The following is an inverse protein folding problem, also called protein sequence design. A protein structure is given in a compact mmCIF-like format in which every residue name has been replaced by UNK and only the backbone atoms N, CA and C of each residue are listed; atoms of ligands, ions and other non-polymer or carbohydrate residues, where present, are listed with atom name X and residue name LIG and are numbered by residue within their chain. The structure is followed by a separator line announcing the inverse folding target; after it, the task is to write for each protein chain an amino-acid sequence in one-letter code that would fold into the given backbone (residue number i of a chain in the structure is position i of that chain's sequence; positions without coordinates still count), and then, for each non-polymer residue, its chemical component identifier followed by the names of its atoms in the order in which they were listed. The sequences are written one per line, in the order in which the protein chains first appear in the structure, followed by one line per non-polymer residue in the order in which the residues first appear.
data_IF_709941603332
#
_entry.id   IF_709941603332
#
_cell.length_a   1.000
_cell.length_b   1.000
_cell.length_c   1.000
_cell.angle_alpha   90.00
_cell.angle_beta   90.00
_cell.angle_gamma   90.00
#
_symmetry.space_group_name_H-M   'P 1'
#
loop_
_entity.id
_entity.type
_entity.pdbx_description
1 polymer ?
#
# COMPACT_ATOMS: atom_id res chain seq x y z
N UNK A 1 -8.12 11.74 -6.65
CA UNK A 1 -6.76 11.00 -6.46
C UNK A 1 -7.34 10.09 -5.37
N UNK A 2 -8.06 8.95 -6.54
CA UNK A 2 -9.07 7.83 -6.04
C UNK A 2 -8.19 7.42 -4.47
N UNK A 3 -9.40 7.17 -3.10
CA UNK A 3 -8.25 7.47 -2.18
C UNK A 3 -7.11 7.72 -1.43
N UNK A 4 -6.93 9.02 -2.30
CA UNK A 4 -5.91 9.67 -1.71
C UNK A 4 -4.41 8.91 -2.36
N UNK A 5 -4.84 8.13 -3.68
CA UNK A 5 -3.92 8.27 -4.24
C UNK A 5 -3.55 8.83 -5.53
N UNK A 6 -2.08 9.59 -5.72
CA UNK A 6 -1.50 10.74 -6.62
C UNK A 6 -2.03 10.22 -8.19
N UNK A 7 -1.83 8.58 -8.09
CA UNK A 7 -1.33 8.29 -9.44
C UNK A 7 -2.12 7.10 -10.27
N UNK A 8 -3.63 7.14 -9.83
CA UNK A 8 -4.81 6.72 -9.99
C UNK A 8 -5.72 7.59 -10.40
N UNK A 9 -5.91 7.57 -12.15
CA UNK A 9 -7.36 8.14 -12.44
C UNK A 9 -6.91 8.86 -13.29
N UNK A 10 -5.87 8.93 -13.43
CA UNK A 10 -5.36 10.14 -14.60
C UNK A 10 -4.47 9.35 -15.54
N UNK A 11 -4.10 9.99 -16.91
CA UNK A 11 -3.87 9.92 -17.73
C UNK A 11 -2.92 10.99 -18.13
N UNK A 12 -1.76 10.77 -18.81
CA UNK A 12 -0.53 11.82 -18.98
C UNK A 12 -0.36 11.73 -20.68
N UNK A 13 -0.47 12.96 -21.00
CA UNK A 13 -0.15 12.83 -22.72
C UNK A 13 1.25 13.34 -22.98
N UNK A 14 1.62 12.39 -24.26
CA UNK A 14 2.58 12.63 -24.71
C UNK A 14 4.10 13.94 -23.90
N UNK A 15 5.23 13.66 -23.48
CA UNK A 15 5.72 14.57 -22.84
C UNK A 15 5.41 14.94 -21.67
N UNK A 16 4.47 14.61 -20.89
CA UNK A 16 3.68 15.52 -19.97
C UNK A 16 4.59 14.82 -18.68
N UNK A 17 5.08 15.30 -17.82
CA UNK A 17 5.70 14.95 -16.03
C UNK A 17 4.55 15.23 -15.06
N UNK A 18 4.65 14.16 -14.39
CA UNK A 18 4.16 13.94 -13.23
C UNK A 18 4.31 14.07 -12.11
N UNK A 19 4.86 14.22 -10.76
CA UNK A 19 5.08 14.25 -9.22
C UNK A 19 3.91 13.62 -8.82
N UNK A 20 3.73 12.81 -8.19
CA UNK A 20 3.25 12.39 -6.99
C UNK A 20 3.78 12.35 -5.57
N UNK A 21 3.21 12.05 -4.70
CA UNK A 21 3.31 11.36 -3.23
C UNK A 21 2.10 10.80 -2.51
N UNK A 22 2.06 9.95 -2.09
CA UNK A 22 1.13 9.19 -1.24
C UNK A 22 1.62 9.05 -0.13
N UNK A 23 1.15 9.34 1.15
CA UNK A 23 1.64 8.91 2.36
C UNK A 23 0.43 8.29 3.13
N UNK A 24 0.79 7.21 3.96
CA UNK A 24 -0.17 6.26 4.73
C UNK A 24 0.71 6.73 5.90
N UNK A 25 0.03 6.86 7.03
CA UNK A 25 0.35 6.85 8.33
C UNK A 25 -0.91 5.88 9.05
N UNK A 26 -0.39 4.64 9.82
CA UNK A 26 -1.50 3.34 10.14
C UNK A 26 -1.12 3.66 11.54
N UNK A 27 -2.28 3.63 12.35
CA UNK A 27 -2.26 3.23 13.73
C UNK A 27 -3.07 2.13 14.02
N UNK A 28 -2.28 0.89 14.45
CA UNK A 28 -3.49 -0.26 14.42
C UNK A 28 -2.77 -0.64 16.38
N UNK A 29 -4.12 -0.42 16.96
CA UNK A 29 -4.08 -0.94 18.75
C UNK A 29 -4.88 -2.53 18.10
N UNK A 30 -3.52 -3.41 19.10
CA UNK A 30 -3.64 -5.05 19.08
C UNK A 30 -4.14 -5.29 20.83
N UNK A 31 -4.57 -6.57 20.65
CA UNK A 31 -4.60 -7.69 21.63
C UNK A 31 -5.10 -8.93 21.32
N UNK A 32 -4.41 -10.00 21.88
CA UNK A 32 -5.26 -11.38 21.55
C UNK A 32 -4.74 -11.97 23.22
N UNK A 33 -5.74 -12.96 23.58
CA UNK A 33 -5.15 -14.30 24.49
C UNK A 33 -4.60 -14.43 24.29
N UNK A 34 -3.57 -15.77 25.39
CA UNK A 34 -2.39 -16.59 25.21
C UNK A 34 -2.77 -17.51 24.17
N UNK A 35 -1.60 -17.55 23.33
CA UNK A 35 -1.55 -18.83 22.21
C UNK A 35 -1.97 -19.97 22.53
N UNK A 36 -2.82 -20.58 22.23
CA UNK A 36 -2.78 -22.46 22.19
C UNK A 36 -1.34 -23.14 22.41
N UNK A 37 -0.47 -23.54 23.42
CA UNK A 37 0.64 -24.40 23.33
C UNK A 37 2.36 -23.49 23.14
N UNK A 38 1.90 -21.88 23.42
CA UNK A 38 3.12 -20.89 23.97
C UNK A 38 3.43 -21.27 25.21
N UNK A 39 4.78 -21.08 25.72
CA UNK A 39 5.09 -20.72 26.88
C UNK A 39 4.47 -20.18 27.93
N UNK A 40 4.08 -18.90 27.14
CA UNK A 40 3.72 -17.74 27.61
C UNK A 40 2.53 -18.18 28.48
N UNK A 41 2.45 -16.89 29.47
CA UNK A 41 1.04 -17.06 30.51
C UNK A 41 0.37 -16.09 30.14
N UNK A 42 0.86 -14.73 29.44
CA UNK A 42 0.27 -13.82 29.31
C UNK A 42 -0.32 -13.22 28.29
N UNK A 43 -1.50 -12.39 27.95
CA UNK A 43 -2.13 -11.64 27.01
C UNK A 43 -1.04 -10.98 26.00
N UNK A 44 -1.11 -10.43 25.34
CA UNK A 44 -0.52 -10.05 23.93
C UNK A 44 -1.24 -8.95 23.85
N UNK A 45 -0.45 -7.67 24.04
CA UNK A 45 -1.21 -6.14 23.45
C UNK A 45 0.12 -5.34 23.18
N UNK A 46 -0.56 -4.51 22.24
CA UNK A 46 0.54 -3.63 21.70
C UNK A 46 -0.03 -2.92 20.65
N UNK A 47 0.72 -1.43 19.90
CA UNK A 47 0.27 -0.94 18.98
C UNK A 47 1.62 -0.79 17.82
N UNK A 48 1.12 -0.97 16.60
CA UNK A 48 1.71 -0.97 15.12
C UNK A 48 1.43 0.48 14.40
N UNK A 49 2.49 1.04 14.90
CA UNK A 49 2.39 2.30 14.27
C UNK A 49 3.41 2.52 12.58
N UNK A 50 2.73 2.54 11.92
CA UNK A 50 3.56 3.02 10.52
C UNK A 50 3.22 4.41 9.95
N UNK A 51 4.75 4.87 9.61
CA UNK A 51 4.80 5.80 8.54
C UNK A 51 5.45 6.09 7.74
N UNK A 52 4.67 5.94 6.45
CA UNK A 52 4.62 5.27 4.97
C UNK A 52 4.92 6.29 4.25
N UNK A 53 5.61 6.75 3.44
CA UNK A 53 5.47 7.92 2.43
C UNK A 53 6.14 6.96 0.71
N UNK A 54 5.61 7.62 -0.28
CA UNK A 54 5.60 7.04 -1.96
C UNK A 54 5.78 8.12 -2.64
N UNK A 55 6.52 8.67 -2.73
CA UNK A 55 7.33 9.42 -4.37
C UNK A 55 6.71 8.75 -5.55
N UNK A 56 6.31 9.55 -6.08
CA UNK A 56 6.44 8.88 -7.82
C UNK A 56 6.53 9.62 -8.93
N UNK A 57 7.20 9.33 -9.93
CA UNK A 57 7.05 10.40 -11.01
C UNK A 57 6.54 9.41 -12.33
N UNK A 58 5.95 9.77 -13.08
CA UNK A 58 5.36 9.60 -14.04
C UNK A 58 4.87 10.20 -15.29
N UNK A 59 5.92 9.82 -16.55
CA UNK A 59 6.14 10.55 -17.50
C UNK A 59 4.99 9.69 -18.46
N UNK A 60 4.12 10.54 -19.63
CA UNK A 60 3.52 10.18 -20.46
C UNK A 60 4.76 10.00 -22.10
N UNK A 61 5.07 8.67 -22.15
CA UNK A 61 5.98 8.66 -23.47
C UNK A 61 4.94 8.64 -24.80
N UNK A 62 3.65 8.81 -24.60
CA UNK A 62 2.92 8.96 -25.90
C UNK A 62 1.32 9.41 -25.28
N UNK A 63 0.29 9.64 -25.90
CA UNK A 63 -1.00 9.62 -25.61
C UNK A 63 -1.56 8.29 -24.82
N UNK A 64 -0.77 7.32 -25.19
CA UNK A 64 -1.42 5.97 -25.21
C UNK A 64 -0.60 4.85 -24.05
N UNK A 65 0.45 5.67 -23.46
CA UNK A 65 1.09 5.33 -22.74
C UNK A 65 2.32 5.86 -21.75
N UNK A 66 1.78 5.65 -20.28
CA UNK A 66 2.56 5.95 -19.37
C UNK A 66 3.40 5.59 -18.60
N UNK A 67 4.36 5.68 -17.94
CA UNK A 67 5.86 4.97 -17.51
C UNK A 67 5.80 5.72 -16.01
N UNK A 68 5.25 4.83 -14.99
CA UNK A 68 6.01 5.59 -13.49
C UNK A 68 6.64 4.76 -13.12
N UNK A 69 7.65 5.71 -11.74
CA UNK A 69 8.38 5.26 -11.02
C UNK A 69 8.21 5.21 -9.49
N UNK A 70 8.37 4.22 -8.47
CA UNK A 70 7.31 4.63 -7.36
C UNK A 70 8.79 4.32 -6.14
N UNK A 71 8.85 4.56 -5.03
CA UNK A 71 9.84 4.17 -3.76
C UNK A 71 9.32 4.12 -3.07
N UNK A 72 9.07 3.09 -1.72
CA UNK A 72 8.57 3.06 -0.79
C UNK A 72 9.72 3.35 0.25
N UNK A 73 8.95 4.77 1.02
CA UNK A 73 9.96 5.10 2.22
C UNK A 73 9.49 5.23 3.11
N UNK A 74 9.76 4.72 4.66
CA UNK A 74 9.37 4.87 5.98
C UNK A 74 9.56 3.81 7.01
N UNK A 75 9.25 3.70 7.93
CA UNK A 75 8.87 2.69 9.20
C UNK A 75 7.97 2.19 9.77
N UNK A 76 8.05 1.49 10.19
CA UNK A 76 6.94 0.59 11.29
C UNK A 76 7.93 0.51 12.75
N UNK A 77 6.87 1.03 13.45
CA UNK A 77 7.34 0.32 14.91
C UNK A 77 5.96 -0.29 15.92
N UNK A 78 6.50 -1.48 15.98
CA UNK A 78 6.23 -1.85 17.04
C UNK A 78 6.05 -1.64 18.63
N UNK A 79 5.00 -1.16 19.43
CA UNK A 79 5.42 -0.92 20.93
C UNK A 79 4.75 -2.01 21.47
N UNK A 80 5.09 -2.67 22.44
CA UNK A 80 4.57 -3.60 23.06
C UNK A 80 4.35 -2.76 24.62
N UNK A 81 3.27 -3.39 24.58
CA UNK A 81 2.40 -2.50 25.96
C UNK A 81 2.38 -3.38 27.47
N UNK A 82 2.32 -4.95 26.99
CA UNK A 82 1.96 -5.38 28.03
C UNK A 82 2.90 -5.81 28.70
N UNK A 83 2.47 -6.91 29.84
CA UNK A 83 3.09 -6.97 31.23
C UNK A 83 3.84 -7.86 31.22
N UNK A 84 5.52 -7.76 30.86
CA UNK A 84 6.60 -8.72 30.62
C UNK A 84 7.86 -8.33 29.52
N UNK A 85 8.38 -9.11 29.54
CA UNK A 85 9.45 -9.23 28.84
C UNK A 85 9.89 -10.70 28.46
N UNK A 86 10.04 -10.91 26.72
CA UNK A 86 10.18 -11.85 26.78
C UNK A 86 11.39 -11.69 24.88
N UNK A 87 11.30 -13.32 24.49
CA UNK A 87 12.09 -12.47 23.10
C UNK A 87 10.67 -12.39 22.05
N UNK A 88 10.03 -12.28 22.48
CA UNK A 88 8.68 -11.83 21.44
C UNK A 88 8.04 -10.39 22.09
N UNK A 89 7.91 -9.73 23.10
CA UNK A 89 7.66 -8.65 23.92
C UNK A 89 8.76 -7.80 24.26
N UNK A 90 8.62 -7.22 22.60
CA UNK A 90 9.25 -5.44 22.95
C UNK A 90 8.97 -4.52 21.93
N UNK A 91 9.15 -3.35 22.03
CA UNK A 91 9.32 -2.31 21.41
C UNK A 91 10.20 -2.38 20.23
N UNK A 92 10.36 -2.18 18.96
CA UNK A 92 11.18 -2.48 17.87
C UNK A 92 10.38 -1.61 16.88
N UNK A 93 11.75 -1.12 15.67
CA UNK A 93 11.28 -0.54 14.82
C UNK A 93 12.04 -1.19 13.12
N UNK A 94 11.58 -1.00 12.09
CA UNK A 94 11.82 -1.24 10.75
C UNK A 94 13.03 -0.96 10.34
N UNK A 95 13.47 0.47 11.49
CA UNK A 95 14.30 1.24 10.47
C UNK A 95 15.63 0.89 11.08
N UNK A 96 15.49 -0.05 12.36
CA UNK A 96 16.87 -0.55 12.96
C UNK A 96 17.30 -2.44 12.17
N UNK A 97 18.12 -2.34 12.20
CA UNK A 97 18.75 -3.81 12.14
C UNK A 97 18.37 -4.89 13.28
N UNK A 98 18.19 -6.13 13.50
CA UNK A 98 17.84 -7.08 14.29
C UNK A 98 18.37 -8.83 13.77
N UNK A 99 19.04 -9.49 14.08
CA UNK A 99 19.05 -10.42 14.24
C UNK A 99 19.01 -11.74 13.00
N UNK A 100 17.76 -11.49 13.05
CA UNK A 100 17.06 -12.15 11.89
C UNK A 100 16.72 -11.15 10.39
N UNK A 101 16.87 -9.70 10.72
CA UNK A 101 16.05 -8.19 10.16
C UNK A 101 17.63 -7.49 9.59
N UNK A 102 17.25 -6.52 8.47
CA UNK A 102 17.97 -5.82 7.92
C UNK A 102 17.22 -4.39 8.08
N UNK A 103 17.82 -3.48 8.95
CA UNK A 103 16.65 -2.24 9.12
C UNK A 103 17.32 -1.45 8.02
N UNK A 104 16.13 -0.26 7.83
CA UNK A 104 16.22 0.76 6.57
C UNK A 104 15.54 1.65 6.73
N UNK A 105 14.92 2.62 6.00
CA UNK A 105 14.08 3.71 5.28
C UNK A 105 13.33 3.15 4.30
N UNK A 106 13.86 2.23 3.53
CA UNK A 106 13.41 1.73 2.13
C UNK A 106 12.83 0.89 1.82
N UNK A 107 11.69 0.49 1.70
CA UNK A 107 10.70 -0.45 1.40
C UNK A 107 11.14 -0.56 -0.38
N UNK A 108 9.84 -1.37 -0.90
CA UNK A 108 9.99 -1.63 -2.00
C UNK A 108 10.14 -0.18 -3.59
N UNK A 109 10.91 -0.87 -4.36
CA UNK A 109 10.17 0.34 -5.51
C UNK A 109 9.74 -0.48 -6.82
N UNK A 110 8.87 0.77 -6.84
CA UNK A 110 7.69 -0.50 -8.47
C UNK A 110 7.88 0.93 -9.57
N UNK A 111 7.68 0.04 -10.81
CA UNK A 111 8.06 0.41 -11.94
C UNK A 111 6.70 -0.03 -12.87
N UNK A 112 6.15 0.66 -13.50
CA UNK A 112 4.58 0.85 -13.78
C UNK A 112 4.64 1.36 -15.49
N UNK A 113 4.36 0.38 -16.47
CA UNK A 113 3.38 0.98 -17.61
C UNK A 113 1.70 0.89 -17.33
N UNK A 114 1.73 1.92 -18.01
CA UNK A 114 0.09 1.92 -18.07
C UNK A 114 -0.18 2.65 -19.38
N UNK A 115 -1.08 1.53 -19.97
CA UNK A 115 -1.72 1.93 -21.47
C UNK A 115 -3.11 2.08 -21.40
N UNK A 116 -3.32 3.47 -21.65
CA UNK A 116 -4.50 4.24 -21.63
C UNK A 116 -5.71 3.98 -22.94
N UNK A 117 -6.74 3.13 -22.82
CA UNK A 117 -7.39 2.74 -23.75
C UNK A 117 -8.16 4.07 -23.98
N UNK A 118 -8.35 4.37 -22.92
CA UNK A 118 -9.66 5.47 -23.13
C UNK A 118 -8.73 7.08 -22.03
N UNK A 119 -8.77 7.64 -22.19
CA UNK A 119 -8.32 8.85 -21.62
C UNK A 119 -8.92 10.45 -22.21
N UNK A 120 -9.94 10.55 -21.27
CA UNK A 120 -10.88 11.64 -21.39
C UNK A 120 -10.06 13.35 -21.05
N UNK A 121 -8.87 13.23 -20.10
CA UNK A 121 -8.35 13.63 -19.96
C UNK A 121 -9.27 14.61 -18.77
N UNK A 122 -9.08 15.85 -18.76
CA UNK A 122 -9.41 16.64 -18.55
C UNK A 122 -11.49 16.94 -18.46
N UNK A 123 -11.62 16.51 -19.62
CA UNK A 123 -13.14 16.39 -20.05
C UNK A 123 -13.96 15.70 -19.52
N UNK A 124 -15.82 15.72 -19.71
CA UNK A 124 -16.06 14.69 -19.27
C UNK A 124 -16.07 13.17 -19.87
N UNK A 125 -16.23 12.15 -19.23
CA UNK A 125 -16.56 10.60 -20.14
C UNK A 125 -15.41 9.88 -19.08
N UNK A 126 -15.66 8.36 -19.68
CA UNK A 126 -14.79 7.35 -19.11
C UNK A 126 -13.55 7.76 -19.30
N UNK A 127 -12.35 6.97 -18.58
CA UNK A 127 -11.19 6.11 -18.55
C UNK A 127 -10.85 5.09 -17.90
N UNK A 128 -10.15 4.55 -19.15
CA UNK A 128 -9.95 3.30 -18.98
C UNK A 128 -8.81 2.56 -18.83
N UNK A 129 -7.66 2.12 -18.32
CA UNK A 129 -6.10 2.12 -18.63
C UNK A 129 -5.96 0.52 -17.89
N UNK A 130 -5.02 -0.25 -18.77
CA UNK A 130 -4.67 -1.32 -18.59
C UNK A 130 -2.92 -1.02 -17.89
N UNK A 131 -2.61 -1.81 -16.94
CA UNK A 131 -1.29 -2.01 -15.99
C UNK A 131 -0.48 -3.12 -16.08
N UNK A 132 0.92 -2.89 -16.41
CA UNK A 132 1.65 -4.10 -16.03
C UNK A 132 3.40 -3.16 -15.39
N UNK A 133 3.63 -4.25 -14.58
CA UNK A 133 5.11 -3.56 -13.97
C UNK A 133 5.72 -4.49 -12.91
N UNK A 134 7.11 -4.37 -12.16
CA UNK A 134 7.28 -4.83 -11.59
C UNK A 134 7.32 -4.36 -10.11
N UNK A 135 7.97 -4.81 -8.74
CA UNK A 135 8.23 -4.64 -7.53
C UNK A 135 9.30 -4.81 -7.17
N UNK A 136 10.87 -4.38 -6.79
CA UNK A 136 11.49 -4.79 -6.19
C UNK A 136 12.14 -4.25 -5.22
N UNK A 137 12.59 -5.42 -4.33
CA UNK A 137 12.53 -5.75 -3.28
C UNK A 137 13.69 -4.44 -2.22
N UNK A 138 13.30 -3.87 -1.61
CA UNK A 138 14.70 -3.01 -0.95
C UNK A 138 15.32 -4.20 -0.05
N UNK A 139 16.87 -3.73 0.68
CA UNK A 139 17.11 -4.21 1.96
C UNK A 139 16.69 -4.84 2.89
N UNK A 140 15.56 -3.43 3.47
CA UNK A 140 15.37 -3.66 4.50
C UNK A 140 14.00 -4.98 4.60
N UNK A 141 14.80 -6.24 4.79
CA UNK A 141 14.12 -7.35 4.57
C UNK A 141 13.99 -7.99 6.12
N UNK A 142 13.44 -9.25 6.55
CA UNK A 142 13.73 -10.61 6.86
C UNK A 142 15.06 -11.23 6.07
N UNK A 143 15.85 -11.92 7.26
CA UNK A 143 16.64 -12.71 6.61
C UNK A 143 16.57 -14.13 7.26
N UNK A 144 15.73 -14.59 7.94
CA UNK A 144 15.18 -15.69 8.35
C UNK A 144 13.64 -16.09 8.67
N UNK A 145 13.35 -17.48 8.50
CA UNK A 145 11.82 -17.49 8.85
C UNK A 145 11.84 -17.23 10.62
N UNK A 146 11.07 -16.21 10.62
CA UNK A 146 10.84 -16.00 12.17
C UNK A 146 9.77 -16.62 12.85
N UNK A 147 9.18 -17.55 12.29
CA UNK A 147 8.47 -18.60 13.00
C UNK A 147 8.87 -19.85 13.43
N UNK A 148 10.16 -20.35 12.89
CA UNK A 148 10.84 -21.14 13.75
C UNK A 148 10.06 -22.79 13.38
N UNK A 149 9.53 -22.49 11.53
CA UNK A 149 8.32 -23.86 11.03
C UNK A 149 9.22 -25.28 11.44
N UNK A 150 10.13 -25.04 11.02
CA UNK A 150 11.35 -26.74 11.16
C UNK A 150 11.88 -27.02 12.67
N UNK A 151 12.22 -26.24 13.18
CA UNK A 151 12.99 -26.09 14.38
C UNK A 151 12.67 -25.22 15.71
N UNK A 152 11.49 -25.46 16.03
CA UNK A 152 10.67 -25.17 17.45
C UNK A 152 11.60 -24.82 18.66
N UNK A 153 12.36 -25.81 18.94
CA UNK A 153 12.88 -26.10 19.71
C UNK A 153 14.27 -24.88 19.96
N UNK A 154 14.41 -24.37 19.04
CA UNK A 154 15.90 -23.59 19.41
C UNK A 154 15.18 -22.09 18.58
N UNK A 155 14.30 -21.47 19.41
CA UNK A 155 13.64 -20.14 18.72
C UNK A 155 14.64 -19.58 19.87
N UNK A 156 15.27 -18.22 18.87
CA UNK A 156 15.98 -16.67 19.20
C UNK A 156 15.13 -15.96 18.77
N UNK A 157 16.18 -15.16 19.35
CA UNK A 157 15.42 -13.69 19.49
C UNK A 157 15.10 -13.20 17.64
N UNK A 158 14.09 -13.00 17.48
CA UNK A 158 13.50 -12.37 16.20
C UNK A 158 12.35 -11.02 15.79
N UNK A 159 12.83 -10.96 14.53
CA UNK A 159 11.40 -9.73 14.06
C UNK A 159 10.12 -10.81 13.11
N UNK A 160 9.05 -9.74 13.25
CA UNK A 160 8.27 -10.45 12.35
C UNK A 160 7.73 -9.79 11.09
N UNK A 161 8.21 -8.16 11.45
CA UNK A 161 8.35 -7.36 10.44
C UNK A 161 9.02 -6.60 9.40
N UNK A 162 9.26 -6.23 8.70
CA UNK A 162 9.91 -4.99 7.50
C UNK A 162 9.22 -4.26 6.67
N UNK A 163 10.54 -3.71 5.95
CA UNK A 163 9.33 -2.63 5.06
C UNK A 163 9.20 -3.08 3.44
N UNK A 164 10.21 -4.00 3.21
CA UNK A 164 10.14 -5.01 2.53
C UNK A 164 10.09 -6.78 3.07
N UNK A 165 9.64 -7.21 1.66
CA UNK A 165 9.60 -8.56 1.84
C UNK A 165 10.87 -9.56 1.50
N UNK A 166 11.43 -8.58 0.49
CA UNK A 166 12.58 -9.47 -0.47
C UNK A 166 12.68 -10.23 -1.63
N UNK A 167 11.13 -9.81 -1.29
CA UNK A 167 10.32 -10.95 -3.28
C UNK A 167 10.50 -10.16 -4.51
N UNK A 168 11.16 -10.19 -5.42
CA UNK A 168 10.53 -9.46 -6.72
C UNK A 168 9.60 -9.75 -7.28
N UNK A 169 8.38 -9.10 -7.45
CA UNK A 169 6.98 -9.33 -8.08
C UNK A 169 6.82 -8.59 -9.35
N UNK A 170 5.66 -9.14 -9.63
CA UNK A 170 4.97 -8.52 -11.14
C UNK A 170 3.64 -8.24 -10.40
N UNK A 171 3.00 -6.84 -11.29
CA UNK A 171 2.09 -6.55 -11.10
C UNK A 171 1.17 -6.45 -12.09
N UNK A 172 0.01 -6.49 -12.11
CA UNK A 172 -1.35 -6.41 -13.02
C UNK A 172 -2.24 -5.51 -12.64
N UNK A 173 -2.61 -4.07 -13.26
CA UNK A 173 -3.50 -3.17 -12.76
C UNK A 173 -4.61 -2.99 -14.07
N UNK A 174 -5.60 -2.72 -13.43
CA UNK A 174 -6.76 -2.17 -13.96
C UNK A 174 -7.57 -0.99 -13.70
N UNK A 175 -7.80 0.02 -13.90
CA UNK A 175 -8.32 1.34 -13.64
C UNK A 175 -9.55 1.65 -14.73
N UNK A 176 -10.74 2.05 -14.08
CA UNK A 176 -12.03 2.26 -14.72
C UNK A 176 -12.61 3.69 -13.78
N UNK A 177 -13.07 4.71 -14.34
CA UNK A 177 -13.24 5.78 -14.00
C UNK A 177 -14.43 6.53 -14.82
N UNK A 178 -15.47 7.46 -14.75
CA UNK A 178 -15.81 8.14 -15.23
C UNK A 178 -16.13 9.74 -14.49
N UNK A 179 -15.58 10.98 -15.55
CA UNK A 179 -15.87 11.82 -15.17
C UNK A 179 -17.20 12.95 -15.49
N UNK A 180 -17.74 13.59 -14.69
CA UNK A 180 -19.40 14.18 -15.08
C UNK A 180 -19.16 15.27 -14.33
N UNK A 181 -20.39 16.69 -14.94
CA UNK A 181 -20.43 17.75 -14.02
C UNK A 181 -21.17 17.68 -13.16
N UNK A 182 -22.15 16.74 -13.08
CA UNK A 182 -23.15 16.29 -11.88
C UNK A 182 -22.21 15.67 -10.58
N UNK A 183 -22.43 15.77 -9.21
CA UNK A 183 -22.06 14.83 -8.53
C UNK A 183 -22.72 13.44 -8.57
N UNK A 184 -21.72 12.37 -8.36
CA UNK A 184 -20.30 12.53 -8.09
C UNK A 184 -19.53 13.26 -9.75
N UNK A 185 -18.65 14.04 -9.69
CA UNK A 185 -18.37 14.32 -10.69
C UNK A 185 -16.59 13.44 -10.75
N UNK A 186 -16.44 12.89 -10.08
CA UNK A 186 -15.59 11.93 -10.64
C UNK A 186 -15.70 10.44 -9.74
N UNK A 187 -16.22 9.40 -10.14
CA UNK A 187 -16.18 8.24 -9.39
C UNK A 187 -15.87 6.97 -10.79
N UNK A 188 -15.26 5.60 -9.96
CA UNK A 188 -15.05 4.57 -10.15
C UNK A 188 -14.32 3.42 -9.30
N UNK A 189 -13.61 2.91 -9.79
CA UNK A 189 -12.15 2.33 -9.18
C UNK A 189 -11.30 2.02 -9.75
N UNK A 190 -10.44 0.57 -9.22
CA UNK A 190 -9.37 -0.35 -9.82
C UNK A 190 -8.94 -1.41 -8.96
N UNK A 191 -8.57 -2.03 -9.87
CA UNK A 191 -7.97 -3.98 -9.37
C UNK A 191 -6.55 -3.89 -9.18
N UNK A 192 -5.69 -4.29 -8.88
CA UNK A 192 -4.47 -4.32 -8.45
C UNK A 192 -4.12 -5.46 -8.20
N UNK A 193 -3.15 -6.36 -9.14
CA UNK A 193 -3.23 -8.09 -8.27
C UNK A 193 -1.07 -7.73 -8.10
N UNK A 194 -0.20 -8.17 -7.26
CA UNK A 194 0.94 -8.21 -7.34
C UNK A 194 1.03 -9.36 -6.56
N UNK A 195 1.99 -9.92 -7.65
CA UNK A 195 2.36 -11.48 -6.89
C UNK A 195 3.57 -12.09 -7.04
N UNK A 196 4.53 -12.86 -6.48
CA UNK A 196 5.56 -13.28 -6.18
C UNK A 196 6.37 -14.02 -7.28
N UNK A 197 7.28 -13.75 -8.17
CA UNK A 197 7.87 -13.88 -9.38
C UNK A 197 8.42 -15.60 -8.44
N UNK A 198 9.45 -15.54 -7.82
CA UNK A 198 9.67 -16.60 -6.92
C UNK A 198 10.09 -16.05 -5.44
N UNK A 199 10.22 -17.30 -4.81
CA UNK A 199 11.12 -17.31 -3.46
C UNK A 199 12.04 -16.29 -3.24
N UNK A 200 12.38 -15.50 -2.13
CA UNK A 200 13.45 -14.83 -2.11
C UNK A 200 14.66 -15.65 -1.56
N UNK A 201 16.04 -15.10 -1.60
CA UNK A 201 17.12 -15.59 -1.67
C UNK A 201 17.49 -15.76 0.25
N UNK A 202 16.70 -15.83 1.08
CA UNK A 202 16.59 -16.37 2.75
C UNK A 202 15.08 -17.13 2.92
N UNK A 203 14.84 -17.64 1.51
CA UNK A 203 13.31 -18.93 1.34
C UNK A 203 12.03 -18.21 2.10
N UNK A 204 12.13 -16.22 1.78
CA UNK A 204 10.67 -16.58 1.68
C UNK A 204 9.89 -16.28 0.41
N UNK A 205 8.63 -16.44 0.43
CA UNK A 205 7.89 -16.56 -0.61
C UNK A 205 6.33 -15.62 -0.12
N UNK A 206 7.04 -14.45 -0.42
CA UNK A 206 5.43 -13.63 -0.10
C UNK A 206 4.19 -14.02 -0.57
N UNK A 207 2.75 -13.79 -0.04
CA UNK A 207 1.50 -13.87 -0.52
C UNK A 207 1.31 -13.37 -2.37
N UNK A 208 0.43 -13.61 -2.69
CA UNK A 208 0.18 -12.89 -3.70
C UNK A 208 -1.41 -11.46 -3.22
N UNK A 209 -1.20 -10.41 -3.49
CA UNK A 209 -2.05 -8.92 -2.74
C UNK A 209 -2.85 -8.96 -4.36
N UNK A 210 -4.53 -8.78 -3.78
CA UNK A 210 -5.18 -8.59 -4.66
C UNK A 210 -5.98 -7.65 -3.67
N UNK A 211 -5.90 -6.02 -4.53
CA UNK A 211 -6.60 -4.88 -4.04
C UNK A 211 -7.48 -4.56 -4.91
N UNK A 212 -8.41 -4.35 -4.57
CA UNK A 212 -9.98 -3.83 -5.16
C UNK A 212 -10.19 -2.09 -4.51
N UNK A 213 -10.20 -1.51 -5.23
CA UNK A 213 -10.60 0.42 -4.48
C UNK A 213 -11.70 0.89 -5.44
N UNK A 214 -12.62 1.54 -4.70
CA UNK A 214 -13.65 2.11 -5.85
C UNK A 214 -13.75 3.53 -4.74
N UNK A 215 -13.92 4.94 -5.69
CA UNK A 215 -14.25 6.05 -5.17
C UNK A 215 -15.24 6.67 -5.73
N UNK A 216 -15.75 7.73 -5.27
CA UNK A 216 -16.90 8.81 -5.35
C UNK A 216 -16.46 10.51 -5.00
N UNK A 217 -15.96 11.30 -5.69
CA UNK A 217 -15.24 12.74 -5.27
C UNK A 217 -16.94 13.19 -5.74
N UNK A 218 -17.03 14.55 -5.05
CA UNK A 218 -18.18 15.56 -5.34
C UNK A 218 -17.52 16.54 -5.84
N UNK A 219 -18.49 17.61 -6.44
CA UNK A 219 -17.81 18.93 -6.91
C UNK A 219 -17.41 19.72 -6.01
N UNK A 220 -16.29 20.56 -6.35
CA UNK A 220 -15.80 21.97 -5.19
C UNK A 220 -17.42 22.52 -4.46
N UNK A 221 -17.23 22.27 -3.11
CA UNK A 221 -18.39 23.31 -1.75
C UNK A 221 -17.70 24.63 -2.00
N UNK A 222 -18.22 25.57 -2.44
CA UNK A 222 -18.01 26.58 -2.36
C UNK A 222 -17.49 27.64 -1.36
N UNK A 223 -18.06 27.35 -0.43
CA UNK A 223 -18.16 28.00 1.08
C UNK A 223 -16.63 27.24 1.54
N UNK A 224 -15.83 25.91 1.69
CA UNK A 224 -14.79 25.47 2.03
C UNK A 224 -13.91 24.97 1.45
N UNK A 225 -13.81 25.92 -0.36
CA UNK A 225 -13.04 25.49 -1.81
C UNK A 225 -12.49 23.65 -1.68
N UNK A 226 -13.19 22.97 -1.27
CA UNK A 226 -12.98 21.89 -1.15
C UNK A 226 -13.98 20.73 -1.84
N UNK A 227 -13.33 19.86 -2.71
CA UNK A 227 -14.15 18.28 -2.65
C UNK A 227 -14.18 17.55 -1.51
N UNK A 228 -15.50 16.61 -1.65
CA UNK A 228 -15.38 15.55 -0.81
C UNK A 228 -15.46 14.02 -1.17
N UNK A 229 -14.93 13.41 -0.76
CA UNK A 229 -14.67 11.95 -1.44
C UNK A 229 -14.77 10.73 -0.23
N UNK A 230 -15.76 9.80 -0.73
CA UNK A 230 -16.39 8.18 -0.08
C UNK A 230 -15.24 7.64 -1.07
N UNK A 231 -14.91 6.39 -0.34
CA UNK A 231 -14.14 5.32 -0.99
C UNK A 231 -14.71 4.02 0.15
N UNK A 232 -14.54 2.30 -0.88
CA UNK A 232 -14.09 2.01 0.00
C UNK A 232 -13.06 0.53 -0.91
N UNK A 233 -12.00 0.58 0.62
CA UNK A 233 -10.86 -0.80 -0.22
C UNK A 233 -11.53 -1.75 -0.16
N UNK A 234 -11.09 -2.80 -0.27
CA UNK A 234 -11.48 -4.49 -0.08
C UNK A 234 -9.61 -5.19 -0.64
N UNK A 235 -8.91 -5.69 0.22
CA UNK A 235 -7.62 -6.01 0.19
C UNK A 235 -7.75 -7.50 0.62
N UNK A 236 -6.96 -8.27 -0.53
CA UNK A 236 -7.03 -9.83 0.04
C UNK A 236 -5.67 -10.17 -0.24
N UNK A 237 -4.92 -11.38 0.53
CA UNK A 237 -3.66 -11.96 0.67
C UNK A 237 -3.93 -13.35 0.69
N UNK A 238 -3.22 -14.42 -0.27
CA UNK A 238 -3.05 -15.45 -0.51
C UNK A 238 -2.43 -15.77 0.89
N UNK A 239 -1.94 -17.25 0.71
CA UNK A 239 -0.92 -17.25 1.74
C UNK A 239 0.23 -17.22 1.13
N UNK A 240 1.62 -17.03 2.42
CA UNK A 240 2.72 -16.56 1.78
C UNK A 240 3.51 -18.34 2.54
N UNK A 241 5.13 -18.48 2.33
CA UNK A 241 5.76 -19.64 2.76
C UNK A 241 7.09 -18.95 2.80
N UNK A 242 7.44 -19.90 3.99
CA UNK A 242 8.99 -20.27 4.24
C UNK A 242 9.61 -21.48 4.09
N UNK A 243 10.51 -21.40 2.83
CA UNK A 243 11.04 -22.80 2.36
C UNK A 243 10.04 -23.62 2.17
N UNK A 244 8.76 -23.57 1.88
CA UNK A 244 7.95 -23.96 0.75
C UNK A 244 6.99 -24.42 2.12
N UNK A 245 7.01 -24.55 3.95
CA UNK A 245 5.57 -24.45 4.65
C UNK A 245 4.94 -22.80 4.19
N UNK A 246 3.85 -23.08 4.80
CA UNK A 246 2.70 -22.31 5.01
C UNK A 246 2.97 -21.19 6.17
N UNK A 247 3.46 -19.87 5.63
CA UNK A 247 3.68 -19.17 7.19
C UNK A 247 2.62 -18.53 7.69
N UNK A 248 2.38 -18.54 8.85
CA UNK A 248 1.02 -17.97 10.06
C UNK A 248 0.84 -16.26 9.45
N UNK A 249 -0.74 -15.75 9.76
CA UNK A 249 -0.99 -14.71 9.49
C UNK A 249 -0.60 -13.83 8.30
N UNK A 250 -0.40 -14.70 7.18
CA UNK A 250 -0.22 -13.89 5.87
C UNK A 250 -1.61 -14.10 4.93
N UNK A 251 -1.94 -14.53 4.72
CA UNK A 251 -3.56 -14.82 4.28
C UNK A 251 -4.54 -13.86 5.40
N UNK A 252 -4.91 -12.58 4.53
CA UNK A 252 -5.92 -11.63 5.28
C UNK A 252 -6.89 -10.91 4.28
N UNK A 253 -7.87 -10.77 4.68
CA UNK A 253 -9.44 -9.83 4.03
C UNK A 253 -9.43 -8.94 4.88
N UNK A 254 -9.16 -7.73 4.33
CA UNK A 254 -9.76 -6.46 5.07
C UNK A 254 -9.96 -5.71 3.90
N UNK A 255 -11.47 -4.92 5.03
CA UNK A 255 -12.50 -3.94 3.84
C UNK A 255 -11.80 -2.59 4.66
N UNK A 256 -12.04 -1.68 3.78
CA UNK A 256 -11.39 -0.19 4.21
C UNK A 256 -12.43 0.62 3.71
N UNK A 257 -13.25 0.98 4.41
CA UNK A 257 -14.18 1.94 3.96
C UNK A 257 -13.45 3.82 4.33
N UNK A 258 -13.81 4.72 4.15
CA UNK A 258 -13.06 5.80 3.99
C UNK A 258 -14.05 7.36 3.69
N UNK A 259 -13.56 8.30 4.12
CA UNK A 259 -14.11 9.39 3.84
C UNK A 259 -12.76 10.42 3.96
N UNK A 260 -12.99 11.61 2.87
CA UNK A 260 -11.68 12.55 2.79
C UNK A 260 -12.12 13.59 1.96
N UNK A 261 -10.77 14.61 2.04
CA UNK A 261 -11.27 16.07 1.44
C UNK A 261 -10.50 16.30 0.44
N UNK A 262 -10.68 17.07 -1.15
CA UNK A 262 -9.72 17.06 -1.80
C UNK A 262 -9.56 18.27 -2.25
N UNK A 263 -8.42 19.66 -1.97
CA UNK A 263 -8.34 20.92 -2.72
C UNK A 263 -7.30 20.57 -3.58
N UNK A 264 -7.39 21.56 -4.97
CA UNK A 264 -6.71 21.83 -5.28
C UNK A 264 -5.92 23.60 -4.93
N UNK A 265 -5.02 23.96 -5.29
CA UNK A 265 -4.21 24.35 -5.35
C UNK A 265 -3.02 24.69 -6.30
N UNK A 266 -2.66 26.28 -5.96
CA UNK A 266 -1.47 26.54 -7.19
C UNK A 266 -0.48 25.87 -7.58
N UNK A 267 0.39 25.27 -6.31
CA UNK A 267 0.99 24.45 -6.14
C UNK A 267 1.12 22.52 -6.52
N UNK A 268 -0.22 22.50 -6.57
CA UNK A 268 -1.11 20.90 -7.44
C UNK A 268 -2.57 20.86 -6.32
N UNK A 269 -2.82 19.13 -6.91
CA UNK A 269 -3.57 18.76 -5.79
C UNK A 269 -3.39 18.38 -4.63
N UNK A 270 -3.71 18.32 -3.46
CA UNK A 270 -4.12 17.72 -2.32
C UNK A 270 -5.18 17.21 -1.98
N UNK A 271 -5.04 15.57 -0.96
CA UNK A 271 -6.05 14.84 -0.54
C UNK A 271 -5.73 14.73 0.53
N UNK A 272 -6.91 14.37 1.39
CA UNK A 272 -6.37 13.47 3.14
C UNK A 272 -7.45 13.19 2.90
N UNK A 273 -7.53 11.84 3.63
CA UNK A 273 -8.67 10.52 3.82
C UNK A 273 -8.14 9.76 5.20
N UNK A 274 -9.59 10.08 5.92
CA UNK A 274 -9.62 9.05 7.08
C UNK A 274 -9.96 7.65 6.90
N UNK A 275 -9.21 6.72 6.96
CA UNK A 275 -9.17 5.60 7.09
C UNK A 275 -9.86 4.79 7.67
N UNK A 276 -11.04 3.84 8.05
CA UNK A 276 -11.27 2.25 8.70
C UNK A 276 -10.97 1.11 8.31
N UNK A 277 -9.74 0.43 8.08
CA UNK A 277 -9.70 -1.04 8.20
C UNK A 277 -10.14 -1.59 9.05
N UNK A 278 -10.90 -2.39 8.47
CA UNK A 278 -11.85 -3.74 9.30
C UNK A 278 -11.43 -5.19 8.83
N UNK A 279 -10.85 -5.92 9.64
CA UNK A 279 -10.01 -7.41 9.05
C UNK A 279 -11.75 -7.98 9.49
N UNK A 280 -11.88 -8.71 8.49
CA UNK A 280 -12.95 -9.64 7.89
C UNK A 280 -12.06 -10.93 7.82
N UNK A 281 -10.92 -11.72 8.15
CA UNK A 281 -10.59 -12.33 7.99
C UNK A 281 -8.89 -12.52 8.20
N UNK A 282 -8.32 -13.42 8.90
CA UNK A 282 -7.23 -13.31 9.36
C UNK A 282 -5.95 -12.27 9.49
N UNK A 283 -4.52 -12.02 9.18
CA UNK A 283 -3.67 -10.62 9.88
C UNK A 283 -3.35 -10.74 11.42
N UNK A 284 -4.19 -9.55 12.08
CA UNK A 284 -4.03 -9.34 13.33
C UNK A 284 -5.25 -9.98 13.92
N UNK A 285 -6.42 -10.02 13.39
CA UNK A 285 -7.90 -9.98 14.20
C UNK A 285 -8.26 -11.86 14.05
N UNK A 286 -7.14 -12.81 14.21
CA UNK A 286 -7.55 -14.19 13.92
C UNK A 286 -5.97 -15.16 13.37
N UNK A 287 -5.46 -15.33 14.41
CA UNK A 287 -4.67 -16.35 14.07
C UNK A 287 -5.03 -17.33 13.16
N UNK A 288 -4.49 -18.01 12.57
CA UNK A 288 -4.52 -19.73 11.79
C UNK A 288 -4.77 -20.56 13.70
N UNK A 289 -4.74 -20.08 14.74
CA UNK A 289 -5.35 -20.89 15.97
C UNK A 289 -6.40 -19.80 16.41
N UNK A 290 -7.12 -20.89 17.09
CA UNK A 290 -8.68 -20.29 17.45
C UNK A 290 -8.60 -19.36 18.94
N UNK A 291 -8.17 -18.25 18.64
CA UNK A 291 -7.45 -17.58 20.19
C UNK A 291 -8.46 -16.13 20.00
N UNK A 292 -9.14 -15.34 20.93
CA UNK A 292 -9.84 -14.35 21.09
C UNK A 292 -8.89 -13.79 20.85
N UNK A 293 -9.36 -12.35 19.80
CA UNK A 293 -8.18 -11.37 19.41
C UNK A 293 -9.09 -9.71 19.26
N UNK A 294 -8.52 -8.84 18.87
CA UNK A 294 -9.03 -7.79 19.04
C UNK A 294 -8.58 -6.47 18.32
N UNK A 295 -8.58 -6.40 17.43
CA UNK A 295 -7.99 -5.17 16.60
C UNK A 295 -8.70 -3.85 16.03
N UNK A 296 -8.07 -2.85 16.31
CA UNK A 296 -8.41 -1.30 16.13
C UNK A 296 -7.62 -0.65 15.30
N UNK A 297 -8.01 -0.78 14.12
CA UNK A 297 -7.03 0.09 12.74
C UNK A 297 -7.23 1.36 12.62
N UNK A 298 -6.96 2.14 12.35
CA UNK A 298 -6.91 3.65 12.29
C UNK A 298 -5.72 4.00 10.83
N UNK A 299 -6.22 4.40 9.85
CA UNK A 299 -5.39 5.05 8.84
C UNK A 299 -5.69 7.04 7.95
N UNK A 300 -4.90 7.50 8.07
CA UNK A 300 -4.71 8.55 7.53
C UNK A 300 -3.84 8.60 6.30
N UNK A 301 -4.51 8.61 4.89
CA UNK A 301 -3.91 8.76 3.98
C UNK A 301 -3.62 10.68 3.03
N UNK A 302 -2.74 10.73 2.93
CA UNK A 302 -2.55 12.37 2.07
C UNK A 302 -1.40 11.81 0.96
N UNK A 303 -2.38 12.17 -0.32
CA UNK A 303 -1.89 12.49 -1.44
C UNK A 303 -1.87 13.60 -1.98
N UNK A 304 -0.36 13.70 -2.58
CA UNK A 304 -0.32 15.15 -3.36
C UNK A 304 0.21 15.07 -4.97
N UNK A 305 -0.50 15.47 -5.63
CA UNK A 305 0.08 15.69 -7.21
C UNK A 305 0.05 16.93 -8.02
N UNK A 306 1.27 16.89 -8.68
CA UNK A 306 1.49 18.22 -9.60
C UNK A 306 1.84 17.41 -10.86
N UNK A 307 1.05 18.05 -11.73
CA UNK A 307 1.54 18.62 -13.20
C UNK A 307 2.70 19.50 -13.77
N UNK A 308 3.67 19.17 -14.11
CA UNK A 308 4.61 20.60 -14.65
C UNK A 308 4.74 20.75 -16.20
N UNK A 309 4.73 22.28 -15.67
CA UNK A 309 4.53 22.84 -17.10
C UNK A 309 5.37 22.54 -17.75
N UNK A 310 6.81 21.86 -17.60
CA UNK A 310 7.64 21.26 -18.45
C UNK A 310 6.85 19.59 -19.48
N UNK A 311 7.42 20.19 -20.57
CA UNK A 311 7.16 18.91 -21.67
C UNK A 311 8.21 18.18 -22.09
N UNK A 312 8.68 17.24 -22.30
CA UNK A 312 9.34 16.72 -23.24
C UNK A 312 9.51 17.03 -24.20
N UNK A 313 10.50 17.79 -25.20
CA UNK A 313 10.54 18.33 -26.48
C UNK A 313 10.27 16.88 -27.56
N UNK A 314 10.76 15.88 -27.54
CA UNK A 314 11.15 15.08 -28.38
C UNK A 314 9.56 14.01 -28.15
N UNK A 315 9.06 14.03 -27.23
CA UNK A 315 8.24 13.30 -27.04
C UNK A 315 6.58 14.12 -27.25
N UNK A 316 6.83 15.45 -27.42
CA UNK A 316 5.40 16.29 -27.77
C UNK A 316 5.39 16.12 -29.26
N UNK A 317 3.93 15.71 -29.66
CA UNK A 317 3.83 15.67 -31.06
C UNK A 317 3.18 17.19 -32.04
N UNK A 318 3.26 18.19 -31.00
CA UNK A 318 3.22 19.38 -31.19
C UNK A 318 4.11 20.49 -31.71
N UNK A 319 5.19 19.61 -31.24
CA UNK A 319 6.55 20.33 -31.50
C UNK A 319 6.95 20.08 -33.06
N UNK A 320 6.70 19.96 -34.14
CA UNK A 320 6.26 19.67 -35.25
C UNK A 320 5.05 20.41 -36.31
N UNK A 321 4.07 21.51 -35.90
CA UNK A 321 3.08 21.90 -35.98
C UNK A 321 3.47 23.62 -35.67
#
# INVERSE_FOLDING_TARGET
MPVGNSDRGIGLWAGQIMFGLNSSNEYIDWWHDVLPNSQETIEHEGRMVSFVFSPILTIGLSNYLNISLSQVVGVRRMIWEGSGESIHHRTEGSNTSFSNALGGLLGDTKLLARYLIKNTGKGSGPRFFLGGGLSFPSKNTLTSDPFFLKNKDEMTDHRHFSMSDGCYKAIGETQVYYKQTNNPVFFGGSFLVETPIKENKYGYKSPTLYDLSFTAITNEKNKLKTSFSLNLGVMHTTNGFWHGIKAPNTKTTITTPSVGFLKNTNLGSISVNLLKPVFIYGGFSGSDEEVDSEVKAWRVNVGFRRLFDYVIPWFDPMKKL
#
